data_IF_757951986004
#
_entry.id   IF_757951986004
#
_cell.length_a   1.000
_cell.length_b   1.000
_cell.length_c   1.000
_cell.angle_alpha   90.00
_cell.angle_beta   90.00
_cell.angle_gamma   90.00
#
_symmetry.space_group_name_H-M   'P 1'
#
loop_
_entity.id
_entity.type
_entity.pdbx_description
1 polymer ?
#
# COMPACT_ATOMS: atom_id res chain seq x y z
N UNK A 1 -14.92 11.50 3.04
CA UNK A 1 -14.94 10.32 3.74
C UNK A 1 -13.24 10.35 5.03
N UNK A 2 -13.03 10.73 5.75
CA UNK A 2 -11.92 10.16 7.25
C UNK A 2 -12.22 8.22 6.95
N UNK A 3 -10.50 8.08 6.80
CA UNK A 3 -10.26 6.68 7.42
C UNK A 3 -9.07 6.32 7.63
N UNK A 4 -8.34 5.68 7.13
CA UNK A 4 -6.80 5.28 7.94
C UNK A 4 -6.35 5.44 6.70
N UNK A 5 -5.27 6.37 6.51
CA UNK A 5 -4.49 6.64 5.07
C UNK A 5 -2.76 6.93 5.65
N UNK A 6 -2.40 6.55 4.70
CA UNK A 6 -0.74 6.48 4.03
C UNK A 6 -0.43 8.05 4.27
N UNK A 7 0.93 8.24 5.38
CA UNK A 7 1.40 9.66 5.55
C UNK A 7 2.16 9.80 4.20
N UNK A 8 2.54 10.91 3.89
CA UNK A 8 3.27 11.28 2.76
C UNK A 8 4.82 10.53 3.03
N UNK A 9 5.28 10.88 4.00
CA UNK A 9 6.57 10.35 4.11
C UNK A 9 6.79 8.89 3.91
N UNK A 10 5.42 8.08 4.77
CA UNK A 10 5.56 6.59 4.66
C UNK A 10 5.39 5.95 2.97
N UNK A 11 4.73 7.16 2.25
CA UNK A 11 4.11 6.52 0.64
C UNK A 11 5.71 6.77 -0.12
N UNK A 12 6.69 7.66 0.26
CA UNK A 12 8.25 7.85 -0.12
C UNK A 12 8.93 6.42 -0.03
N UNK A 13 8.57 6.13 1.29
CA UNK A 13 9.42 5.01 1.61
C UNK A 13 8.80 3.88 0.90
N UNK A 14 7.34 3.63 0.92
CA UNK A 14 6.81 2.78 0.30
C UNK A 14 7.33 2.88 -1.78
N UNK A 15 7.50 3.86 -1.87
CA UNK A 15 7.99 3.86 -3.58
C UNK A 15 9.28 3.31 -3.57
N UNK A 16 10.21 3.43 -2.79
CA UNK A 16 11.79 2.85 -2.57
C UNK A 16 11.63 1.06 -2.46
N UNK A 17 10.91 0.95 -1.30
CA UNK A 17 10.25 -0.70 -1.01
C UNK A 17 10.29 -1.70 -2.23
N UNK A 18 8.67 -0.75 -3.09
CA UNK A 18 8.60 -1.67 -4.51
C UNK A 18 9.39 -2.08 -5.06
N UNK A 19 10.77 -1.44 -5.20
CA UNK A 19 11.83 -1.79 -5.94
C UNK A 19 12.84 -2.59 -5.10
N UNK A 20 12.56 -2.93 -4.20
CA UNK A 20 13.65 -3.95 -3.17
C UNK A 20 12.46 -5.24 -3.04
N UNK A 21 13.32 -6.33 -2.60
CA UNK A 21 12.85 -7.41 -2.19
C UNK A 21 12.83 -7.96 -0.91
N UNK A 22 11.79 -7.85 -0.17
CA UNK A 22 12.15 -7.44 1.47
C UNK A 22 10.80 -7.44 2.06
N UNK A 23 10.83 -7.59 3.89
CA UNK A 23 9.81 -7.49 4.39
C UNK A 23 9.85 -5.96 5.11
N UNK A 24 8.71 -5.28 5.28
CA UNK A 24 8.96 -3.85 5.39
C UNK A 24 7.75 -3.51 6.46
N UNK A 25 7.92 -2.70 7.41
CA UNK A 25 6.98 -2.09 8.32
C UNK A 25 6.01 -0.80 7.83
N UNK A 26 4.95 -0.68 7.76
CA UNK A 26 4.30 -0.04 7.50
C UNK A 26 3.05 0.39 8.54
N UNK A 27 2.75 2.04 8.32
CA UNK A 27 1.99 2.29 9.86
C UNK A 27 0.67 3.49 8.79
N UNK A 28 -0.62 2.92 9.00
CA UNK A 28 -1.31 3.99 8.05
C UNK A 28 -2.36 4.58 9.82
N UNK A 29 -2.45 5.82 9.51
CA UNK A 29 -3.61 6.85 10.60
C UNK A 29 -4.79 7.49 10.27
N UNK A 30 -5.54 7.23 10.93
CA UNK A 30 -6.97 8.58 10.50
C UNK A 30 -6.32 9.28 11.73
N UNK A 31 -6.47 10.75 10.78
CA UNK A 31 -6.20 12.23 11.88
C UNK A 31 -7.04 12.41 12.38
N UNK A 32 -8.82 11.88 12.17
CA UNK A 32 -10.02 12.09 12.91
C UNK A 32 -10.13 11.13 14.02
N UNK A 33 -9.70 10.02 14.23
CA UNK A 33 -9.74 9.34 15.47
C UNK A 33 -8.49 9.23 16.19
N UNK A 34 -7.65 9.62 15.25
CA UNK A 34 -6.72 9.57 16.58
C UNK A 34 -5.78 8.26 16.75
N UNK A 35 -6.10 7.60 15.26
CA UNK A 35 -5.95 5.96 15.68
C UNK A 35 -4.85 5.73 14.62
N UNK A 36 -3.83 4.52 14.58
CA UNK A 36 -3.07 4.09 13.99
C UNK A 36 -2.96 2.48 14.16
N UNK A 37 -2.95 2.07 12.49
CA UNK A 37 -2.68 0.80 12.09
C UNK A 37 -1.64 0.25 12.10
N UNK A 38 -1.00 -0.68 12.45
CA UNK A 38 0.38 -1.08 12.28
C UNK A 38 0.38 -2.60 11.43
N UNK A 39 0.87 -2.26 10.40
CA UNK A 39 0.98 -3.64 9.16
C UNK A 39 2.95 -4.17 8.74
N UNK A 40 2.83 -5.16 8.00
CA UNK A 40 3.98 -4.94 7.08
C UNK A 40 3.88 -5.66 6.13
N UNK A 41 4.60 -5.03 4.75
CA UNK A 41 4.55 -5.64 3.53
C UNK A 41 5.60 -6.53 3.14
N UNK A 42 5.29 -7.82 2.69
CA UNK A 42 6.66 -8.49 1.83
C UNK A 42 6.57 -8.31 0.67
N UNK A 43 7.30 -7.61 -0.15
CA UNK A 43 7.93 -7.15 -1.70
C UNK A 43 8.62 -8.27 -2.23
N UNK A 44 8.32 -9.38 -3.15
CA UNK A 44 8.85 -9.88 -4.17
C UNK A 44 9.04 -9.52 -5.30
N UNK A 45 10.04 -9.07 -5.89
CA UNK A 45 10.08 -8.28 -7.44
C UNK A 45 11.27 -9.20 -8.16
N UNK A 46 10.56 -9.39 -9.56
CA UNK A 46 11.16 -10.08 -10.81
C UNK A 46 10.99 -8.96 -11.45
N UNK A 47 11.69 -9.16 -12.98
CA UNK A 47 12.10 -8.63 -13.87
C UNK A 47 10.90 -8.11 -14.48
N UNK A 48 9.83 -8.51 -14.60
CA UNK A 48 8.57 -8.90 -14.58
C UNK A 48 6.94 -8.41 -13.94
N UNK A 49 7.23 -8.71 -12.50
CA UNK A 49 6.50 -8.44 -11.87
C UNK A 49 6.81 -8.05 -10.14
N UNK A 50 6.09 -7.11 -9.41
CA UNK A 50 6.57 -7.13 -8.23
C UNK A 50 5.16 -7.80 -7.57
N UNK A 51 5.41 -8.95 -6.66
CA UNK A 51 4.37 -9.66 -5.73
C UNK A 51 4.50 -8.75 -4.18
N UNK A 52 3.49 -8.28 -4.02
CA UNK A 52 3.24 -7.75 -2.17
C UNK A 52 1.83 -8.65 -1.60
N UNK A 53 3.01 -9.11 -0.35
CA UNK A 53 1.91 -9.51 0.39
C UNK A 53 1.97 -8.37 1.67
N UNK A 54 0.90 -8.65 2.43
CA UNK A 54 0.35 -7.45 3.07
C UNK A 54 -0.31 -8.27 4.81
N UNK A 55 0.37 -8.46 5.96
CA UNK A 55 -0.09 -8.41 6.58
C UNK A 55 -0.73 -7.47 8.05
N UNK A 56 -1.75 -6.95 8.31
CA UNK A 56 -2.19 -6.48 9.08
C UNK A 56 -3.26 -6.85 10.43
N UNK A 57 -2.68 -6.97 11.45
CA UNK A 57 -3.02 -8.03 12.49
C UNK A 57 -3.46 -9.39 11.91
N UNK A 58 -4.48 -9.69 11.82
CA UNK A 58 -5.01 -11.25 11.05
C UNK A 58 -5.21 -11.09 9.60
N UNK A 59 -5.33 -9.94 9.39
CA UNK A 59 -5.41 -10.25 8.21
C UNK A 59 -4.45 -10.49 7.32
N UNK A 60 -4.77 -11.05 5.95
CA UNK A 60 -3.75 -11.31 5.12
C UNK A 60 -3.92 -11.36 3.69
N UNK A 61 -3.22 -10.31 2.90
CA UNK A 61 -3.91 -10.00 1.20
C UNK A 61 -2.60 -10.32 0.41
N UNK A 62 -2.95 -10.03 -0.81
CA UNK A 62 -1.57 -10.33 -1.97
C UNK A 62 -2.22 -9.10 -3.26
N UNK A 63 -0.97 -8.94 -3.73
CA UNK A 63 -1.51 -7.98 -4.84
C UNK A 63 -0.15 -8.31 -5.62
N UNK A 64 -0.59 -8.71 -7.09
CA UNK A 64 0.73 -9.06 -8.05
C UNK A 64 0.81 -7.54 -8.97
N UNK A 65 1.73 -6.76 -9.21
CA UNK A 65 1.78 -5.59 -10.43
C UNK A 65 2.64 -6.43 -11.19
N UNK A 66 2.88 -5.63 -12.11
CA UNK A 66 3.78 -5.17 -13.50
C UNK A 66 4.90 -4.66 -13.01
N UNK A 67 6.78 -4.84 -13.14
CA UNK A 67 7.51 -4.26 -12.14
C UNK A 67 7.85 -3.20 -12.90
N UNK A 68 7.35 -2.49 -13.75
CA UNK A 68 8.15 -1.24 -14.87
C UNK A 68 6.72 -0.46 -14.61
N UNK A 69 5.73 -0.50 -13.68
CA UNK A 69 4.37 0.54 -14.12
C UNK A 69 4.92 1.67 -12.97
N UNK A 70 4.94 2.89 -13.39
CA UNK A 70 4.52 4.08 -12.94
C UNK A 70 3.97 4.31 -11.59
N UNK A 71 2.88 3.86 -11.67
CA UNK A 71 1.89 4.06 -11.10
C UNK A 71 1.66 2.96 -9.52
N UNK A 72 2.40 2.04 -9.45
CA UNK A 72 2.52 1.37 -8.71
C UNK A 72 2.56 1.22 -7.36
N UNK A 73 3.44 2.46 -6.43
CA UNK A 73 3.29 2.98 -5.26
C UNK A 73 2.20 3.69 -4.84
N UNK A 74 1.12 4.37 -6.09
CA UNK A 74 -0.31 4.74 -5.67
C UNK A 74 -0.79 3.70 -5.79
N UNK A 75 -1.15 2.92 -6.47
CA UNK A 75 -2.02 1.49 -6.43
C UNK A 75 -1.82 0.75 -5.14
N UNK A 76 -0.34 0.79 -4.65
CA UNK A 76 -0.38 -0.26 -3.44
C UNK A 76 -0.72 0.61 -2.19
N UNK A 77 -0.57 2.48 -2.52
CA UNK A 77 -0.87 2.74 -1.30
C UNK A 77 -2.62 2.81 -1.03
N UNK A 78 -3.12 3.15 -2.37
CA UNK A 78 -4.68 3.05 -2.31
C UNK A 78 -5.01 1.57 -2.02
N UNK A 79 -4.90 0.42 -2.33
CA UNK A 79 -4.82 -0.94 -1.89
C UNK A 79 -4.93 -0.83 -0.28
N UNK A 80 -3.93 -0.38 0.09
CA UNK A 80 -3.51 -0.50 2.11
C UNK A 80 -4.82 0.34 2.17
N UNK A 81 -4.71 1.90 2.14
CA UNK A 81 -5.77 2.45 2.18
C UNK A 81 -7.54 1.74 2.13
N UNK A 82 -7.73 1.30 1.00
CA UNK A 82 -8.99 0.00 1.00
C UNK A 82 -8.88 -0.81 2.30
N UNK A 83 -7.55 -1.17 2.24
CA UNK A 83 -7.79 -2.43 3.63
C UNK A 83 -7.97 -2.39 4.53
N UNK A 84 -7.43 -1.01 5.04
CA UNK A 84 -7.25 -0.79 6.57
C UNK A 84 -8.77 -0.28 6.83
N UNK A 85 -9.05 0.28 5.79
CA UNK A 85 -10.84 1.42 5.74
C UNK A 85 -12.05 -0.06 5.65
N UNK A 86 -11.30 -1.04 5.39
CA UNK A 86 -12.83 -2.29 5.46
C UNK A 86 -13.32 -2.32 3.90
N UNK A 87 -12.80 -1.67 2.72
CA UNK A 87 -13.06 -1.73 1.35
C UNK A 87 -12.35 -2.92 0.63
N UNK A 88 -12.76 -4.01 0.75
CA UNK A 88 -12.04 -5.13 0.05
C UNK A 88 -13.66 -6.52 -0.35
N UNK A 89 -13.56 -6.91 -1.36
CA UNK A 89 -12.67 -8.22 -1.78
C UNK A 89 -12.22 -8.25 -3.32
N UNK A 90 -11.13 -8.70 -3.73
CA UNK A 90 -10.62 -9.37 -4.62
C UNK A 90 -10.49 -8.56 -6.37
N UNK A 91 -9.82 -9.63 -6.64
CA UNK A 91 -9.27 -9.29 -8.32
C UNK A 91 -9.22 -7.96 -9.09
N UNK A 92 -9.91 -7.35 -9.43
CA UNK A 92 -9.68 -6.02 -9.70
C UNK A 92 -9.81 -4.52 -9.11
N UNK A 93 -8.74 -4.63 -8.15
CA UNK A 93 -8.33 -3.55 -7.60
C UNK A 93 -7.48 -2.42 -8.74
N UNK A 94 -8.52 -1.23 -8.75
CA UNK A 94 -8.74 -0.49 -9.56
C UNK A 94 -7.89 0.87 -9.04
N UNK A 95 -7.03 1.55 -9.23
CA UNK A 95 -6.86 2.90 -8.43
C UNK A 95 -7.54 3.83 -8.88
N UNK A 96 -8.31 4.59 -8.10
CA UNK A 96 -9.50 5.33 -8.45
C UNK A 96 -8.83 6.80 -8.03
N UNK A 97 -7.63 7.09 -7.87
CA UNK A 97 -7.15 8.37 -7.54
C UNK A 97 -5.28 8.46 -7.50
N UNK A 98 -5.02 9.43 -8.30
CA UNK A 98 -3.36 10.08 -8.47
C UNK A 98 -2.76 10.47 -6.80
N UNK A 99 -2.03 9.94 -6.33
CA UNK A 99 -1.31 10.62 -5.84
C UNK A 99 -0.52 11.61 -6.42
N UNK A 100 -1.11 13.27 -5.95
CA UNK A 100 -0.01 14.10 -6.11
C UNK A 100 1.09 14.56 -5.20
N UNK A 101 2.33 14.50 -5.76
CA UNK A 101 3.46 14.91 -4.48
C UNK A 101 2.69 16.40 -4.55
N UNK A 102 2.52 16.64 -3.16
CA UNK A 102 2.22 18.49 -2.61
C UNK A 102 4.05 18.87 -2.85
N UNK A 103 3.83 20.15 -3.75
CA UNK A 103 4.82 21.00 -3.93
C UNK A 103 5.32 21.61 -3.18
#
# INVERSE_FOLDING_TARGET
MSGYRLRQQSFIRLQAQLNLTGKFHLTLEDAKAQAVIYGSITTERTDTSVRIDLRMGDQHHSLTLPSRSRNNATTVAQWLEGIANGLIETAEFKPTRRWRAAA
#
